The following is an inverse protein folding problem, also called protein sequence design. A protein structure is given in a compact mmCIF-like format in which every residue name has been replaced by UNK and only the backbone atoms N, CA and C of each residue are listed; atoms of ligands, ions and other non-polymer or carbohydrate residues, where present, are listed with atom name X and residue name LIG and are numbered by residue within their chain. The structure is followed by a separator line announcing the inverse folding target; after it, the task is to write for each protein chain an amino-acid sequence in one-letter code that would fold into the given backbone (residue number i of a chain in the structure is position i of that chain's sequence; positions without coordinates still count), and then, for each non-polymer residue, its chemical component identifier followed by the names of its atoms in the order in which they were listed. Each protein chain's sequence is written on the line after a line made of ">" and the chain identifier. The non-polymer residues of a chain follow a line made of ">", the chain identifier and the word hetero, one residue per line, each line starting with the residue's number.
data_IF_040565370146
#
_entry.id   IF_040565370146
#
_cell.length_a   1.000
_cell.length_b   1.000
_cell.length_c   1.000
_cell.angle_alpha   90.00
_cell.angle_beta   90.00
_cell.angle_gamma   90.00
#
_symmetry.space_group_name_H-M   'P 1'
#
loop_
_entity.id
_entity.type
_entity.pdbx_description
1 polymer ?
#
# COMPACT_ATOMS: atom_id res chain seq x y z
N UNK A 1 19.04 -23.59 1.12
CA UNK A 1 17.61 -22.94 1.07
C UNK A 1 17.13 -22.49 1.93
N UNK A 2 16.74 -21.29 1.99
CA UNK A 2 16.04 -20.70 3.08
C UNK A 2 14.59 -21.11 2.70
N UNK A 3 13.80 -21.37 4.14
CA UNK A 3 12.39 -22.01 3.87
C UNK A 3 11.29 -21.33 3.67
N UNK A 4 10.49 -21.76 2.60
CA UNK A 4 9.48 -20.60 1.95
C UNK A 4 8.37 -20.48 2.98
N UNK A 5 8.60 -19.10 3.15
CA UNK A 5 7.17 -18.83 4.22
C UNK A 5 6.13 -19.50 4.06
N UNK A 6 5.46 -20.02 4.84
CA UNK A 6 4.25 -20.87 5.25
C UNK A 6 2.82 -20.47 4.93
N UNK A 7 1.90 -20.94 4.47
CA UNK A 7 0.94 -19.96 4.16
C UNK A 7 -0.05 -19.59 4.54
N UNK A 8 -0.10 -20.21 6.34
CA UNK A 8 -0.57 -19.76 7.34
C UNK A 8 0.01 -19.03 8.50
N UNK A 9 1.27 -18.28 7.99
CA UNK A 9 1.76 -17.40 8.03
C UNK A 9 1.40 -16.05 7.92
N UNK A 10 1.23 -16.24 6.20
CA UNK A 10 0.57 -15.61 5.33
C UNK A 10 -0.40 -14.81 5.77
N UNK A 11 -1.68 -15.74 6.39
CA UNK A 11 -2.85 -15.59 6.80
C UNK A 11 -2.86 -14.91 8.15
N UNK A 12 -2.15 -15.50 9.07
CA UNK A 12 -1.41 -14.46 10.19
C UNK A 12 -1.70 -13.36 9.89
N UNK A 13 -0.57 -12.78 9.14
CA UNK A 13 -0.17 -11.73 8.74
C UNK A 13 -1.10 -11.01 7.83
N UNK A 14 -2.11 -11.42 7.39
CA UNK A 14 -3.39 -10.36 7.19
C UNK A 14 -4.13 -10.48 7.75
N UNK A 15 -4.49 -11.15 9.04
CA UNK A 15 -5.46 -10.96 10.24
C UNK A 15 -4.67 -9.13 10.89
N UNK A 16 -3.22 -9.88 11.09
CA UNK A 16 -2.68 -8.92 12.04
C UNK A 16 -2.44 -7.25 11.02
N UNK A 17 -2.81 -7.72 9.95
CA UNK A 17 -2.49 -6.54 9.15
C UNK A 17 -4.17 -5.77 9.62
N UNK A 18 -4.97 -6.45 9.09
CA UNK A 18 -6.65 -6.24 9.45
C UNK A 18 -7.02 -5.36 10.70
N UNK A 19 -6.23 -6.17 11.73
CA UNK A 19 -6.14 -5.78 13.20
C UNK A 19 -5.75 -5.07 13.67
N UNK A 20 -4.79 -4.11 12.97
CA UNK A 20 -3.55 -3.26 13.71
C UNK A 20 -4.33 -2.15 13.24
N UNK A 21 -5.37 -1.82 12.41
CA UNK A 21 -6.39 -0.68 11.88
C UNK A 21 -7.23 -0.18 12.24
N UNK A 22 -7.98 -1.83 12.76
CA UNK A 22 -9.11 -1.58 13.60
C UNK A 22 -9.40 -0.73 14.78
N UNK A 23 -8.54 -0.28 15.89
CA UNK A 23 -8.65 1.00 16.54
C UNK A 23 -8.34 1.93 16.51
N UNK A 24 -7.95 2.15 15.05
CA UNK A 24 -8.01 3.63 14.45
C UNK A 24 -9.52 3.89 13.35
N UNK A 25 -9.93 2.89 12.93
CA UNK A 25 -11.27 2.89 12.25
C UNK A 25 -12.49 3.09 13.23
N UNK A 26 -12.63 2.49 14.20
CA UNK A 26 -13.15 2.34 15.07
C UNK A 26 -13.32 3.75 16.07
N UNK A 27 -12.27 4.41 16.27
CA UNK A 27 -12.58 6.17 16.67
C UNK A 27 -12.76 6.84 15.90
N UNK A 28 -12.21 6.72 14.56
CA UNK A 28 -12.83 7.85 13.06
C UNK A 28 -14.38 7.84 13.33
N UNK A 29 -14.53 6.22 13.42
CA UNK A 29 -16.18 6.21 12.97
C UNK A 29 -16.69 6.35 14.40
N UNK A 30 -16.26 5.96 15.42
CA UNK A 30 -17.47 6.51 16.81
C UNK A 30 -17.14 8.08 17.30
N UNK A 31 -16.16 8.71 16.92
CA UNK A 31 -15.64 10.21 17.37
C UNK A 31 -15.84 11.20 16.11
N UNK A 32 -16.19 10.66 14.73
CA UNK A 32 -16.45 11.31 13.70
C UNK A 32 -15.24 12.65 14.03
N UNK A 33 -14.04 12.24 14.02
CA UNK A 33 -12.96 13.02 14.35
C UNK A 33 -11.90 12.45 13.70
N UNK A 34 -11.11 12.94 12.35
CA UNK A 34 -9.94 12.63 12.23
C UNK A 34 -8.66 13.27 12.37
N UNK A 35 -9.08 13.87 13.73
CA UNK A 35 -7.84 14.50 14.07
C UNK A 35 -6.68 13.71 14.98
N UNK A 36 -4.99 14.32 14.28
CA UNK A 36 -3.90 13.35 14.73
C UNK A 36 -3.31 12.44 13.87
N UNK A 37 -4.10 12.50 12.28
CA UNK A 37 -3.03 11.75 11.68
C UNK A 37 -2.76 12.95 9.95
N UNK A 38 -1.89 12.83 9.62
CA UNK A 38 -1.62 14.20 8.62
C UNK A 38 -2.27 13.32 7.74
N UNK A 39 -2.92 14.32 6.82
CA UNK A 39 -3.62 14.03 5.40
C UNK A 39 -2.51 13.87 4.24
N UNK A 40 -0.83 14.12 4.61
CA UNK A 40 -0.07 14.04 3.75
C UNK A 40 0.54 12.87 4.31
N UNK A 41 0.21 12.58 5.68
CA UNK A 41 0.87 10.89 6.02
C UNK A 41 0.06 10.16 4.98
N UNK A 42 -1.08 10.34 5.24
CA UNK A 42 -2.09 9.01 4.10
C UNK A 42 -2.43 9.07 2.96
N UNK A 43 -2.00 10.05 2.13
CA UNK A 43 -1.94 10.38 0.86
C UNK A 43 -0.53 9.43 0.66
N UNK A 44 0.58 9.70 1.15
CA UNK A 44 1.68 9.31 0.75
C UNK A 44 1.70 7.97 1.30
N UNK A 45 1.49 7.08 1.99
CA UNK A 45 1.18 5.85 2.53
C UNK A 45 0.17 4.95 1.29
N UNK A 46 -0.98 5.71 0.72
CA UNK A 46 -1.87 5.39 0.08
C UNK A 46 -1.57 5.37 -1.47
N UNK A 47 -0.40 6.26 -2.11
CA UNK A 47 0.47 6.53 -3.17
C UNK A 47 1.21 4.80 -2.98
N UNK A 48 2.03 4.99 -1.74
CA UNK A 48 3.01 3.96 -2.17
C UNK A 48 2.37 2.43 -2.05
N UNK A 49 1.38 2.06 -1.06
CA UNK A 49 0.57 1.36 -1.19
C UNK A 49 0.01 0.75 -2.63
N UNK A 50 -0.47 1.81 -3.48
CA UNK A 50 -1.17 1.42 -4.45
C UNK A 50 -0.12 1.05 -5.67
N UNK A 51 1.23 1.66 -5.62
CA UNK A 51 2.00 1.39 -6.39
C UNK A 51 2.76 0.13 -6.26
N UNK A 52 2.62 -0.53 -4.56
CA UNK A 52 2.65 -1.90 -4.33
C UNK A 52 2.35 -3.00 -4.57
N UNK A 53 0.74 -2.48 -4.61
CA UNK A 53 -0.53 -3.18 -5.64
C UNK A 53 -0.59 -3.68 -6.83
N UNK A 54 0.00 -2.28 -7.52
CA UNK A 54 0.15 -2.32 -8.83
C UNK A 54 0.86 -3.22 -9.66
N UNK A 55 2.62 -3.45 -8.91
CA UNK A 55 3.65 -3.96 -9.25
C UNK A 55 3.06 -5.44 -9.02
N UNK A 56 2.41 -6.00 -7.84
CA UNK A 56 2.36 -7.28 -7.57
C UNK A 56 1.14 -7.17 -8.65
N UNK A 57 -0.16 -6.74 -8.57
CA UNK A 57 -0.72 -7.16 -9.51
C UNK A 57 -0.30 -7.54 -11.01
N UNK A 58 0.84 -6.83 -11.59
CA UNK A 58 1.17 -6.62 -12.61
C UNK A 58 1.93 -7.93 -13.00
N UNK A 59 3.01 -7.98 -11.71
CA UNK A 59 3.71 -9.57 -11.83
C UNK A 59 2.81 -11.09 -11.65
N UNK A 60 1.69 -11.30 -11.12
CA UNK A 60 1.04 -12.01 -10.81
C UNK A 60 0.34 -12.51 -11.79
N UNK A 61 0.28 -11.48 -13.17
CA UNK A 61 -0.83 -11.75 -14.18
C UNK A 61 -0.27 -11.78 -15.56
N UNK A 62 1.13 -11.11 -15.49
CA UNK A 62 1.82 -10.80 -16.87
C UNK A 62 3.16 -12.05 -16.98
N UNK A 63 3.89 -12.54 -15.66
CA UNK A 63 4.75 -12.78 -15.77
C UNK A 63 4.53 -14.50 -15.89
N UNK A 64 5.43 -14.97 -16.61
CA UNK A 64 4.82 -16.73 -17.29
C UNK A 64 5.86 -17.21 -17.60
N UNK A 65 7.52 -16.75 -17.73
CA UNK A 65 8.10 -17.51 -18.16
C UNK A 65 9.85 -17.52 -17.29
N UNK A 66 10.01 -16.66 -17.20
CA UNK A 66 11.73 -16.19 -17.09
C UNK A 66 12.48 -15.71 -15.27
N UNK A 67 11.55 -14.86 -14.72
CA UNK A 67 11.51 -14.40 -13.45
C UNK A 67 11.00 -14.98 -12.62
N UNK A 68 11.44 -15.82 -11.45
CA UNK A 68 10.79 -16.78 -10.75
C UNK A 68 11.28 -15.89 -9.02
N UNK A 69 11.32 -14.25 -8.79
CA UNK A 69 11.85 -13.47 -8.44
C UNK A 69 11.29 -13.08 -7.51
N UNK A 70 9.49 -12.87 -7.92
CA UNK A 70 8.19 -12.22 -7.25
C UNK A 70 7.00 -13.43 -6.96
N UNK A 71 7.10 -14.22 -8.47
CA UNK A 71 5.91 -14.96 -8.08
C UNK A 71 6.82 -15.97 -9.33
N UNK A 72 6.14 -17.63 -8.32
CA UNK A 72 6.83 -19.17 -8.84
C UNK A 72 6.00 -19.15 -10.04
N UNK A 73 6.54 -19.95 -11.00
CA UNK A 73 5.98 -20.33 -12.30
C UNK A 73 5.78 -22.11 -11.65
N UNK A 74 4.56 -22.44 -11.53
CA UNK A 74 3.33 -21.86 -11.56
C UNK A 74 3.31 -21.09 -10.48
N UNK A 75 1.87 -20.29 -10.91
CA UNK A 75 2.05 -19.43 -9.50
C UNK A 75 1.27 -20.03 -7.83
N UNK A 76 1.89 -20.37 -6.96
CA UNK A 76 1.58 -20.67 -5.90
C UNK A 76 0.13 -19.90 -5.24
N UNK A 77 -0.58 -20.81 -4.02
CA UNK A 77 -1.30 -20.49 -3.46
C UNK A 77 -0.59 -18.87 -2.45
N UNK A 78 0.94 -19.04 -2.24
CA UNK A 78 1.40 -17.95 -1.56
C UNK A 78 1.49 -16.72 -2.27
N UNK A 79 1.27 -16.72 -3.55
CA UNK A 79 1.79 -15.18 -4.26
C UNK A 79 0.21 -14.66 -4.94
N UNK A 80 -0.96 -15.44 -4.54
CA UNK A 80 -2.20 -14.98 -4.56
C UNK A 80 -2.42 -14.32 -2.84
N UNK A 81 -2.15 -15.19 -1.55
CA UNK A 81 -2.13 -14.68 -0.45
C UNK A 81 -0.61 -13.26 -0.55
N UNK A 82 0.05 -13.23 -1.07
CA UNK A 82 0.73 -12.00 -1.24
C UNK A 82 -0.20 -10.90 -1.65
N UNK A 83 -0.80 -10.83 -2.77
CA UNK A 83 -1.40 -10.02 -3.53
C UNK A 83 -2.34 -9.82 -2.71
N UNK A 84 -3.07 -10.23 -1.94
CA UNK A 84 -4.47 -10.26 -0.80
C UNK A 84 -4.20 -8.98 0.01
N UNK A 85 -2.64 -9.27 0.45
CA UNK A 85 -2.09 -8.88 1.66
C UNK A 85 -2.10 -7.36 1.07
N UNK A 86 -1.11 -7.49 0.00
CA UNK A 86 -0.98 -5.51 -0.50
C UNK A 86 -2.70 -5.38 -1.15
N UNK A 87 -3.81 -5.87 -1.19
CA UNK A 87 -4.72 -4.89 -1.67
C UNK A 87 -5.99 -5.08 -0.08
N UNK A 88 -5.49 -5.60 0.94
CA UNK A 88 -5.86 -5.19 2.28
C UNK A 88 -4.94 -3.64 2.66
N UNK A 89 -3.94 -4.18 2.75
CA UNK A 89 -3.64 -2.81 3.12
C UNK A 89 -4.09 -1.43 2.40
N UNK A 90 -4.03 -1.81 1.15
CA UNK A 90 -4.40 -0.73 -0.14
C UNK A 90 -6.02 -0.07 0.08
N UNK A 91 -6.89 -1.17 0.60
CA UNK A 91 -8.46 -1.01 0.90
C UNK A 91 -8.49 -0.16 2.32
N UNK A 92 -7.75 -0.90 2.99
CA UNK A 92 -7.88 0.22 4.81
C UNK A 92 -7.52 1.24 4.24
N UNK A 93 -6.50 1.86 4.07
CA UNK A 93 -5.83 2.98 3.94
C UNK A 93 -7.11 4.00 2.66
N UNK A 94 -7.08 3.26 2.07
CA UNK A 94 -8.08 3.58 0.91
C UNK A 94 -9.88 3.83 1.83
N UNK A 95 -9.97 3.36 2.77
CA UNK A 95 -11.36 3.57 3.06
C UNK A 95 -10.91 4.55 4.11
N UNK A 96 -9.99 4.44 5.11
CA UNK A 96 -9.26 5.54 6.16
C UNK A 96 -9.04 7.10 5.44
N UNK A 97 -8.70 7.21 4.05
CA UNK A 97 -8.66 8.29 3.35
C UNK A 97 -10.00 9.06 3.24
N UNK A 98 -11.05 8.12 2.90
CA UNK A 98 -12.44 8.70 2.31
C UNK A 98 -12.98 9.05 4.00
N UNK A 99 -12.99 8.08 4.93
CA UNK A 99 -13.41 8.49 6.25
C UNK A 99 -12.72 9.62 7.04
N UNK A 100 -11.52 10.10 6.41
CA UNK A 100 -11.15 11.02 7.34
C UNK A 100 -11.90 12.55 6.95
N UNK A 101 -12.53 12.94 8.19
CA UNK A 101 -13.40 13.97 8.42
C UNK A 101 -12.52 15.02 8.75
N UNK A 102 -11.62 15.77 9.11
CA UNK A 102 -10.92 16.49 9.64
C UNK A 102 -11.21 18.21 9.09
N UNK A 103 -11.78 19.01 9.63
CA UNK A 103 -12.17 20.31 9.44
C UNK A 103 -11.16 21.58 9.55
N UNK A 104 -10.14 20.76 10.11
CA UNK A 104 -8.90 21.60 10.85
C UNK A 104 -8.13 22.23 8.91
N UNK A 105 -8.36 20.74 8.58
CA UNK A 105 -7.29 21.48 6.66
C UNK A 105 -8.96 22.30 5.66
N UNK A 106 -8.46 23.07 5.26
CA UNK A 106 -8.92 23.44 4.11
C UNK A 106 -9.67 23.17 3.11
N UNK A 107 -11.31 23.44 2.82
CA UNK A 107 -11.10 22.53 1.67
C UNK A 107 -10.30 22.37 0.36
N UNK A 108 -10.06 23.78 -0.10
CA UNK A 108 -8.56 23.41 -1.54
C UNK A 108 -8.02 22.47 -1.42
N UNK A 109 -7.28 22.11 0.14
CA UNK A 109 -5.66 21.58 0.07
C UNK A 109 -6.40 19.92 0.33
N UNK A 110 -7.54 19.77 0.74
CA UNK A 110 -8.30 18.28 0.49
C UNK A 110 -8.96 17.70 -0.34
N UNK A 111 -9.33 19.10 -1.40
CA UNK A 111 -9.34 18.32 -2.92
C UNK A 111 -8.50 18.60 -4.07
N UNK A 112 -7.03 18.91 -3.55
CA UNK A 112 -5.72 18.93 -4.15
C UNK A 112 -5.44 17.72 -4.23
N UNK A 113 -5.47 17.00 -2.73
CA UNK A 113 -5.27 16.01 -1.84
C UNK A 113 -5.67 14.69 -2.92
N UNK A 114 -6.98 14.96 -2.63
CA UNK A 114 -7.51 13.82 -3.10
C UNK A 114 -7.71 13.56 -4.82
N UNK A 115 -7.71 14.68 -5.95
CA UNK A 115 -7.11 14.80 -7.29
C UNK A 115 -5.58 14.47 -7.43
N UNK A 116 -4.59 14.63 -6.39
CA UNK A 116 -2.93 13.73 -6.49
C UNK A 116 -3.41 12.74 -6.71
N UNK A 117 -4.39 12.51 -5.79
CA UNK A 117 -4.26 10.59 -5.55
C UNK A 117 -4.94 9.73 -6.77
N UNK A 118 -6.05 10.68 -7.29
CA UNK A 118 -6.92 10.02 -8.24
C UNK A 118 -6.47 10.13 -9.61
N UNK A 119 -5.27 11.21 -9.45
CA UNK A 119 -4.16 11.31 -11.05
C UNK A 119 -3.15 9.93 -11.08
N UNK A 120 -2.97 9.97 -9.42
CA UNK A 120 -1.48 8.67 -9.40
C UNK A 120 -2.42 7.23 -9.72
N UNK A 121 -3.56 6.92 -8.73
CA UNK A 121 -3.96 6.13 -9.12
C UNK A 121 -4.51 5.43 -10.31
N UNK A 122 -4.94 6.10 -11.45
CA UNK A 122 -5.75 6.39 -12.59
C UNK A 122 -4.45 5.74 -13.47
N UNK A 123 -3.43 7.06 -13.32
CA UNK A 123 -2.27 6.34 -13.94
C UNK A 123 -1.88 5.30 -14.16
N UNK A 124 -1.68 4.41 -12.64
CA UNK A 124 -0.92 3.56 -11.89
C UNK A 124 -1.77 1.83 -12.29
N UNK A 125 -2.93 2.12 -12.05
CA UNK A 125 -3.77 1.32 -12.13
C UNK A 125 -4.48 0.72 -13.04
N UNK A 126 -4.97 1.51 -14.10
CA UNK A 126 -5.70 1.67 -15.41
C UNK A 126 -5.15 0.94 -16.41
N UNK A 127 -3.85 0.95 -16.62
CA UNK A 127 -3.09 -0.34 -17.68
C UNK A 127 -3.03 -1.59 -16.92
N UNK A 128 -2.36 -1.64 -16.19
CA UNK A 128 -2.60 -2.84 -15.53
C UNK A 128 -4.50 -4.14 -15.02
N UNK A 129 -5.40 -3.00 -15.02
CA UNK A 129 -6.44 -3.46 -15.18
C UNK A 129 -6.73 -3.96 -16.69
N UNK A 130 -6.47 -2.45 -17.63
CA UNK A 130 -6.48 -2.85 -18.64
C UNK A 130 -6.53 -4.36 -19.52
N UNK A 131 -5.12 -4.26 -19.24
CA UNK A 131 -4.19 -5.54 -19.67
C UNK A 131 -4.64 -7.33 -19.02
N UNK A 132 -5.14 -6.92 -17.99
CA UNK A 132 -5.58 -7.78 -16.94
C UNK A 132 -7.54 -8.46 -17.75
N UNK A 133 -7.91 -7.07 -17.74
CA UNK A 133 -8.97 -7.26 -18.37
C UNK A 133 -8.85 -8.17 -20.25
N UNK A 134 -8.22 -7.37 -20.98
CA UNK A 134 -7.77 -7.41 -22.44
C UNK A 134 -6.68 -7.76 -22.57
N UNK A 135 -6.16 -8.93 -22.53
CA UNK A 135 -4.32 -8.88 -23.48
C UNK A 135 -4.00 -8.59 -24.32
N UNK A 136 -5.04 -8.75 -25.24
CA UNK A 136 -4.78 -8.18 -26.96
C UNK A 136 -4.17 -6.82 -26.94
N UNK A 137 -4.37 -5.91 -26.11
CA UNK A 137 -4.25 -4.75 -25.92
C UNK A 137 -2.74 -4.31 -25.99
N UNK A 138 -2.46 -4.99 -25.09
CA UNK A 138 -0.57 -4.87 -25.13
C UNK A 138 -0.15 -5.84 -25.45
N UNK A 139 -0.46 -7.37 -25.81
CA UNK A 139 0.07 -8.01 -25.89
C UNK A 139 0.09 -8.77 -27.65
N UNK A 140 1.17 -8.72 -28.78
CA UNK A 140 1.06 -9.40 -29.82
C UNK A 140 0.57 -11.37 -29.61
N UNK A 141 -0.65 -11.69 -29.95
CA UNK A 141 -0.37 -13.29 -29.64
C UNK A 141 0.15 -14.08 -30.51
N UNK A 142 1.53 -13.41 -30.91
CA UNK A 142 2.25 -14.49 -32.23
C UNK A 142 3.73 -13.74 -31.40
N UNK A 143 4.20 -13.03 -30.19
CA UNK A 143 4.92 -12.79 -29.98
C UNK A 143 5.53 -13.65 -28.41
N UNK A 144 6.14 -14.37 -28.17
CA UNK A 144 6.67 -15.02 -27.22
C UNK A 144 7.11 -14.09 -25.85
N UNK A 145 7.26 -12.74 -26.07
CA UNK A 145 8.10 -11.70 -25.01
C UNK A 145 6.96 -10.80 -24.94
N UNK A 146 6.92 -10.47 -23.64
CA UNK A 146 6.08 -9.12 -23.35
C UNK A 146 6.85 -8.14 -24.28
N UNK A 147 5.64 -7.32 -24.96
CA UNK A 147 5.81 -5.83 -25.70
C UNK A 147 6.64 -5.01 -25.05
N UNK A 148 7.17 -3.81 -25.48
CA UNK A 148 7.70 -3.27 -25.49
C UNK A 148 7.06 -2.14 -24.28
N UNK A 149 5.73 -2.00 -24.37
CA UNK A 149 5.30 -1.36 -23.59
C UNK A 149 4.82 -1.92 -22.71
N UNK A 150 4.45 -3.05 -22.30
CA UNK A 150 4.54 -3.91 -20.64
C UNK A 150 5.62 -3.95 -20.46
N UNK A 151 6.99 -4.11 -20.80
CA UNK A 151 8.61 -4.24 -20.64
C UNK A 151 8.82 -2.16 -19.84
N UNK A 152 8.53 -1.48 -20.38
CA UNK A 152 9.04 -0.13 -20.23
C UNK A 152 7.92 0.69 -19.24
N UNK A 153 6.81 -0.46 -19.05
CA UNK A 153 5.72 -0.01 -17.86
C UNK A 153 6.10 -0.75 -16.65
N UNK A 154 6.61 -1.77 -16.41
CA UNK A 154 7.30 -2.33 -15.65
C UNK A 154 8.55 -2.06 -14.84
N UNK A 155 9.12 -1.83 -15.97
CA UNK A 155 10.69 -1.17 -15.73
C UNK A 155 10.56 0.17 -14.92
N UNK A 156 9.67 1.04 -15.65
CA UNK A 156 9.68 1.98 -15.26
C UNK A 156 9.21 2.31 -13.59
N UNK A 157 8.07 1.36 -13.15
CA UNK A 157 7.37 1.19 -12.11
C UNK A 157 8.69 0.69 -11.29
N UNK A 158 8.93 -0.31 -11.91
CA UNK A 158 9.95 -1.08 -10.42
C UNK A 158 11.28 -0.44 -10.05
N UNK A 159 12.15 0.23 -11.19
CA UNK A 159 12.92 0.67 -10.79
C UNK A 159 13.07 2.53 -10.39
N UNK A 160 12.19 3.12 -10.74
CA UNK A 160 11.34 4.54 -10.33
C UNK A 160 10.67 4.58 -9.33
N UNK A 161 9.60 4.12 -9.75
CA UNK A 161 8.29 5.00 -9.24
C UNK A 161 8.18 3.74 -7.91
N UNK A 162 8.52 2.55 -7.57
CA UNK A 162 8.23 2.16 -6.38
C UNK A 162 9.15 2.87 -5.27
N UNK A 163 10.72 2.45 -5.78
CA UNK A 163 12.10 2.93 -4.56
C UNK A 163 11.55 4.48 -4.17
N UNK A 164 10.69 5.46 -5.02
CA UNK A 164 10.68 6.92 -5.19
C UNK A 164 9.17 7.07 -3.99
N UNK A 165 8.37 6.19 -4.31
CA UNK A 165 6.86 6.29 -3.28
C UNK A 165 7.51 5.52 -2.10
N UNK A 166 8.10 4.65 -2.20
CA UNK A 166 8.54 3.98 -0.94
C UNK A 166 9.72 4.93 0.05
N UNK A 167 10.01 5.39 -0.60
CA UNK A 167 11.13 6.93 -0.01
C UNK A 167 9.95 8.19 0.62
N UNK A 168 9.13 8.48 -0.43
CA UNK A 168 8.01 9.27 0.45
C UNK A 168 7.15 8.92 0.84
N UNK A 169 7.13 7.47 1.45
CA UNK A 169 6.23 6.69 2.58
C UNK A 169 7.15 6.88 3.52
N UNK A 170 8.71 6.75 3.49
CA UNK A 170 9.16 6.81 4.81
C UNK A 170 9.60 8.23 5.14
N UNK A 171 9.80 9.09 4.68
CA UNK A 171 9.23 10.18 4.88
C UNK A 171 8.11 10.63 5.08
N UNK A 172 7.22 10.56 4.92
CA UNK A 172 5.59 10.81 5.64
C UNK A 172 5.70 10.29 7.33
N UNK A 173 6.56 9.82 7.86
CA UNK A 173 6.60 10.33 9.17
C UNK A 173 7.12 11.01 9.48
N UNK A 174 7.56 12.14 8.91
CA UNK A 174 8.01 13.71 9.26
C UNK A 174 6.54 14.58 9.63
N UNK A 175 5.37 14.40 8.54
CA UNK A 175 4.34 15.48 8.71
C UNK A 175 3.73 14.61 9.89
N UNK A 176 4.06 13.28 9.86
CA UNK A 176 2.64 12.16 11.16
C UNK A 176 3.28 12.82 12.44
N UNK A 177 4.50 12.96 12.19
CA UNK A 177 5.56 13.11 13.93
C UNK A 177 4.87 14.51 14.48
N UNK A 178 5.38 15.50 13.49
CA UNK A 178 4.58 17.00 13.52
C UNK A 178 3.36 17.00 14.42
N UNK A 179 2.25 16.00 13.64
CA UNK A 179 0.92 16.54 13.98
C UNK A 179 0.42 15.68 15.51
N UNK A 180 1.76 15.06 16.00
CA UNK A 180 1.28 13.96 17.25
C UNK A 180 1.97 14.95 18.05
N UNK A 181 2.90 15.91 17.63
CA UNK A 181 3.23 16.65 18.77
C UNK A 181 2.69 18.07 18.78
N UNK A 182 1.76 18.38 17.89
CA UNK A 182 1.16 19.40 18.36
C UNK A 182 -0.21 19.17 19.16
N UNK A 183 -0.74 17.71 18.95
CA UNK A 183 -1.69 17.44 19.34
C UNK A 183 -1.52 16.96 20.87
N UNK A 184 -0.16 16.55 21.67
CA UNK A 184 0.64 16.28 22.78
C UNK A 184 0.71 17.37 23.54
N UNK A 185 0.94 18.68 22.83
CA UNK A 185 1.00 20.26 23.46
C UNK A 185 -0.69 20.62 23.69
N UNK A 186 -1.91 19.72 23.31
CA UNK A 186 -3.01 20.22 23.75
C UNK A 186 -3.17 19.92 25.12
N UNK A 187 -4.47 20.96 25.69
CA UNK A 187 -5.05 20.98 26.71
C UNK A 187 -5.78 19.05 26.91
N UNK A 188 -5.84 17.94 26.13
CA UNK A 188 -6.37 16.81 26.50
C UNK A 188 -5.06 15.65 26.32
N UNK A 189 -3.90 15.57 26.82
CA UNK A 189 -3.01 14.17 26.55
C UNK A 189 -3.25 13.33 26.42
N UNK A 190 -4.14 12.49 27.16
CA UNK A 190 -4.87 11.24 26.74
C UNK A 190 -5.20 11.12 25.38
N UNK A 191 -5.70 11.81 24.56
CA UNK A 191 -6.03 11.34 23.37
C UNK A 191 -4.77 11.13 22.59
N UNK A 192 -3.57 12.00 22.58
CA UNK A 192 -2.83 11.91 22.34
C UNK A 192 -1.56 10.48 22.81
N UNK A 193 -1.88 10.22 23.85
CA UNK A 193 -1.16 9.18 24.24
C UNK A 193 -1.62 7.56 23.68
N UNK A 194 -3.08 7.66 23.72
CA UNK A 194 -3.81 6.41 22.93
C UNK A 194 -3.56 6.51 21.20
N UNK A 195 -3.45 7.31 20.90
CA UNK A 195 -2.96 7.36 19.57
C UNK A 195 -1.35 6.63 19.02
N UNK A 196 -0.70 7.19 20.23
CA UNK A 196 0.81 6.80 19.98
C UNK A 196 1.27 5.33 19.88
N UNK A 197 0.17 4.67 21.01
CA UNK A 197 0.17 3.03 21.17
C UNK A 197 -0.43 2.86 19.74
N UNK A 198 -1.65 2.96 19.18
CA UNK A 198 -2.10 2.40 17.66
C UNK A 198 -0.73 2.64 16.84
N UNK A 199 -0.31 3.62 17.18
CA UNK A 199 0.57 4.24 15.89
C UNK A 199 1.48 2.75 15.87
N UNK A 200 2.26 3.15 17.02
CA UNK A 200 3.30 1.66 17.61
C UNK A 200 2.98 0.67 16.98
N UNK A 201 1.76 -0.13 17.51
CA UNK A 201 1.28 -1.28 17.41
C UNK A 201 0.90 -1.26 15.77
N UNK A 202 0.96 -0.47 14.65
CA UNK A 202 0.74 -0.91 13.43
C UNK A 202 2.51 -0.74 12.88
N UNK A 203 3.06 0.17 13.24
CA UNK A 203 4.56 0.05 13.19
C UNK A 203 5.39 -1.53 13.43
N UNK A 204 4.77 -1.59 14.27
CA UNK A 204 5.07 -2.82 14.61
C UNK A 204 5.09 -4.10 13.79
N UNK A 205 3.80 -4.24 13.68
CA UNK A 205 2.97 -5.15 12.63
C UNK A 205 3.69 -4.93 11.46
N UNK A 206 3.76 -3.55 10.45
CA UNK A 206 4.25 -3.37 9.34
C UNK A 206 5.94 -3.85 8.95
N UNK A 207 6.32 -3.56 10.33
CA UNK A 207 8.10 -4.20 10.00
C UNK A 207 8.18 -5.47 10.56
N UNK A 208 7.56 -5.79 11.40
CA UNK A 208 7.10 -7.72 10.94
C UNK A 208 7.03 -8.06 9.87
N UNK A 209 6.35 -7.09 8.84
CA UNK A 209 5.46 -7.42 7.49
C UNK A 209 6.29 -7.51 6.24
N UNK A 210 7.40 -6.17 6.72
CA UNK A 210 8.61 -5.91 5.73
C UNK A 210 9.50 -7.06 5.97
N UNK A 211 9.87 -7.16 7.44
CA UNK A 211 10.86 -7.99 7.55
C UNK A 211 10.15 -9.87 7.09
N UNK A 212 9.38 -9.67 7.20
CA UNK A 212 8.22 -11.48 6.24
C UNK A 212 8.90 -11.55 4.64
N UNK A 213 9.11 -10.24 4.19
CA UNK A 213 9.49 -10.01 2.45
C UNK A 213 10.70 -10.63 2.01
N UNK A 214 11.38 -11.06 3.26
CA UNK A 214 13.01 -11.43 3.07
C UNK A 214 12.71 -12.98 2.53
N UNK A 215 11.38 -13.51 3.48
CA UNK A 215 11.37 -14.97 3.42
C UNK A 215 10.50 -15.06 2.29
N UNK A 216 9.90 -14.46 1.65
CA UNK A 216 8.72 -14.41 1.03
C UNK A 216 9.05 -14.18 -0.68
N UNK A 217 10.31 -13.19 -0.96
CA UNK A 217 10.35 -12.97 -2.76
C UNK A 217 11.70 -13.82 -2.61
N UNK A 218 11.95 -14.19 -3.50
CA UNK A 218 13.16 -15.06 -4.12
C UNK A 218 13.70 -14.36 -4.52
N UNK A 219 14.67 -13.84 -3.79
CA UNK A 219 16.44 -12.93 -4.33
C UNK A 219 16.96 -13.79 -5.68
#
# INVERSE_FOLDING_TARGET
>A
MIPSCPNWLRVALICLTVGSFLPQLHRIWAQKTGTGLSLLYILLNLINATEQLTLAFFYTINVTWELDFFVNTPRSIGDWLNLAQLGVVWVLLFIFSLMHPDPQFPIPYRILVAALYLVFGFISLFPVITDALDSTLFHDPNEQSPGFGVNLFAGWNFFIVSPLTTLLSVCSIVPQAIQLRSQLSSPSPDQGMMRIQDCALQGVVFGVLAASWLFRVKI
#
